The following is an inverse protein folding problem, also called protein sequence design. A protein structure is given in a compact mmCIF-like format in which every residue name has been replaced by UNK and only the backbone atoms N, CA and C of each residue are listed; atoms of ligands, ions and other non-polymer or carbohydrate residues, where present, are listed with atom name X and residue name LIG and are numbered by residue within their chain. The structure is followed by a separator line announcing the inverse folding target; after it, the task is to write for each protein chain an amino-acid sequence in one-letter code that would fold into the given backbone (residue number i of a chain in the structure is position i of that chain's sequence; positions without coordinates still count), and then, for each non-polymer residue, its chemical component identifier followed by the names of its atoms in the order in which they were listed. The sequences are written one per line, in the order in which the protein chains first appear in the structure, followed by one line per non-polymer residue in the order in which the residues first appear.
data_IF_518509877872
#
_entry.id   IF_518509877872
#
_cell.length_a   1.000
_cell.length_b   1.000
_cell.length_c   1.000
_cell.angle_alpha   90.00
_cell.angle_beta   90.00
_cell.angle_gamma   90.00
#
_symmetry.space_group_name_H-M   'P 1'
#
loop_
_entity.id
_entity.type
_entity.pdbx_description
1 polymer ?
#
# COMPACT_ATOMS: atom_id res chain seq x y z
N UNK A 1 -27.76 14.16 -2.61
CA UNK A 1 -26.05 14.04 -2.86
C UNK A 1 -26.00 13.22 -3.72
N UNK A 2 -26.73 12.30 -4.37
CA UNK A 2 -26.78 11.11 -5.02
C UNK A 2 -27.18 10.76 -5.97
N UNK A 3 -28.99 11.21 -6.07
CA UNK A 3 -29.77 11.46 -7.12
C UNK A 3 -29.55 12.75 -8.21
N UNK A 4 -30.27 12.58 -9.06
CA UNK A 4 -29.92 13.65 -10.59
C UNK A 4 -28.84 14.10 -11.31
N UNK A 5 -27.45 13.54 -10.98
CA UNK A 5 -26.46 14.01 -10.93
C UNK A 5 -25.73 14.17 -12.81
N UNK A 6 -24.96 14.64 -12.97
CA UNK A 6 -24.97 14.28 -14.54
C UNK A 6 -23.49 14.71 -14.94
N UNK A 7 -23.10 14.28 -16.29
CA UNK A 7 -21.27 14.03 -16.43
C UNK A 7 -21.58 14.70 -17.49
N UNK A 8 -20.26 15.33 -18.08
CA UNK A 8 -19.96 15.31 -19.49
C UNK A 8 -18.56 15.65 -19.71
N UNK A 9 -17.28 15.59 -20.42
CA UNK A 9 -16.56 15.48 -21.12
C UNK A 9 -16.04 16.80 -21.33
N UNK A 10 -15.35 18.16 -21.09
CA UNK A 10 -14.72 18.86 -21.32
C UNK A 10 -13.39 18.95 -22.14
N UNK A 11 -13.19 19.82 -23.27
CA UNK A 11 -11.43 19.28 -23.66
C UNK A 11 -11.70 20.33 -24.35
N UNK A 12 -10.76 21.46 -24.12
CA UNK A 12 -10.70 22.97 -24.38
C UNK A 12 -12.07 23.46 -24.55
N UNK A 13 -12.30 24.19 -25.38
CA UNK A 13 -14.06 24.78 -25.75
C UNK A 13 -15.05 23.95 -26.38
N UNK A 14 -14.63 22.69 -26.53
CA UNK A 14 -15.38 21.44 -26.63
C UNK A 14 -16.14 20.69 -25.77
N UNK A 15 -17.66 20.45 -25.32
CA UNK A 15 -17.85 19.96 -24.31
C UNK A 15 -19.02 18.55 -24.91
N UNK A 16 -18.77 17.27 -24.33
CA UNK A 16 -20.02 16.62 -24.67
C UNK A 16 -21.16 16.85 -24.17
N UNK A 17 -21.99 16.18 -24.62
CA UNK A 17 -23.55 15.81 -24.39
C UNK A 17 -23.32 15.47 -22.49
N UNK A 18 -24.43 16.02 -22.09
CA UNK A 18 -24.39 15.51 -20.60
C UNK A 18 -25.40 14.22 -20.49
N UNK A 19 -24.96 12.93 -19.31
CA UNK A 19 -25.01 11.89 -19.58
C UNK A 19 -25.59 12.02 -18.06
N UNK A 20 -26.33 11.49 -17.47
CA UNK A 20 -27.06 10.64 -16.18
C UNK A 20 -26.06 9.88 -15.42
N UNK A 21 -25.75 10.19 -14.59
CA UNK A 21 -24.55 9.12 -13.09
C UNK A 21 -26.14 8.53 -12.63
N UNK A 22 -26.40 7.55 -12.99
CA UNK A 22 -26.99 6.54 -12.02
C UNK A 22 -26.64 6.16 -10.74
N UNK A 23 -25.38 5.97 -10.89
CA UNK A 23 -24.52 4.91 -9.74
C UNK A 23 -23.53 5.63 -9.54
N UNK A 24 -22.65 4.71 -8.39
CA UNK A 24 -21.26 5.97 -8.05
C UNK A 24 -21.60 7.39 -7.09
N UNK A 25 -20.50 7.58 -6.23
CA UNK A 25 -20.10 8.33 -5.80
C UNK A 25 -18.99 9.34 -7.00
N UNK A 26 -19.07 10.66 -6.79
CA UNK A 26 -17.82 11.18 -7.64
C UNK A 26 -16.73 10.94 -7.15
N UNK A 27 -15.59 10.97 -7.70
CA UNK A 27 -14.05 10.58 -7.76
C UNK A 27 -13.38 12.19 -6.66
N UNK A 28 -13.15 12.23 -5.50
CA UNK A 28 -12.53 13.04 -4.55
C UNK A 28 -13.76 13.91 -4.25
N UNK A 29 -15.07 13.31 -4.18
CA UNK A 29 -15.77 13.72 -3.24
C UNK A 29 -15.55 13.93 -1.56
N UNK A 30 -16.01 14.61 -0.71
CA UNK A 30 -15.83 13.99 0.75
C UNK A 30 -16.02 13.16 0.93
N UNK A 31 -17.71 13.09 0.91
CA UNK A 31 -18.34 12.01 1.33
C UNK A 31 -18.11 10.44 1.04
N UNK A 32 -17.43 10.25 -0.39
CA UNK A 32 -16.90 8.98 -1.21
C UNK A 32 -15.78 8.12 -0.16
N UNK A 33 -15.40 8.30 0.42
CA UNK A 33 -14.38 7.95 1.51
C UNK A 33 -15.24 6.79 2.64
N UNK A 34 -16.01 7.98 3.25
CA UNK A 34 -17.14 7.78 4.34
C UNK A 34 -17.96 6.98 3.97
N UNK A 35 -18.78 7.04 2.84
CA UNK A 35 -19.60 5.80 2.14
C UNK A 35 -19.01 4.26 2.03
N UNK A 36 -17.72 4.84 1.39
CA UNK A 36 -16.90 3.13 1.22
C UNK A 36 -17.23 2.34 2.57
N UNK A 37 -16.43 3.69 3.75
CA UNK A 37 -15.98 2.63 4.75
C UNK A 37 -17.12 1.78 5.54
N UNK A 38 -18.36 3.14 5.19
CA UNK A 38 -19.81 2.20 5.91
C UNK A 38 -20.11 1.05 4.82
N UNK A 39 -19.83 1.23 3.77
CA UNK A 39 -20.37 0.08 2.77
C UNK A 39 -19.63 -0.95 3.01
N UNK A 40 -18.22 -1.50 3.54
CA UNK A 40 -17.50 -2.00 3.64
C UNK A 40 -17.58 -2.79 5.00
N UNK A 41 -18.11 -2.04 5.71
CA UNK A 41 -18.22 -2.68 7.76
C UNK A 41 -18.03 -3.56 7.83
N UNK A 42 -19.44 -4.55 7.14
CA UNK A 42 -19.69 -5.96 7.35
C UNK A 42 -18.22 -6.80 6.63
N UNK A 43 -17.45 -6.36 6.26
CA UNK A 43 -16.20 -6.74 6.06
C UNK A 43 -14.92 -7.56 7.01
N UNK A 44 -15.42 -6.63 8.26
CA UNK A 44 -14.37 -6.43 9.21
C UNK A 44 -14.67 -7.89 10.15
N UNK A 45 -16.48 -7.99 10.25
CA UNK A 45 -16.95 -9.05 10.81
C UNK A 45 -17.06 -10.19 10.29
N UNK A 46 -16.69 -10.39 9.05
CA UNK A 46 -16.33 -11.56 8.17
C UNK A 46 -15.33 -12.06 8.32
N UNK A 47 -14.45 -11.33 8.44
CA UNK A 47 -12.49 -11.63 8.46
C UNK A 47 -12.71 -12.00 9.62
N UNK A 48 -12.95 -11.50 10.80
CA UNK A 48 -12.61 -11.78 12.30
C UNK A 48 -13.64 -13.06 12.51
N UNK A 49 -14.71 -13.79 11.84
CA UNK A 49 -15.21 -14.47 12.36
C UNK A 49 -14.18 -16.35 12.08
N UNK A 50 -13.02 -16.02 11.07
CA UNK A 50 -12.65 -16.49 10.59
C UNK A 50 -11.27 -16.77 11.66
N UNK A 51 -10.81 -16.05 12.64
CA UNK A 51 -10.14 -15.61 13.62
C UNK A 51 -9.05 -15.40 12.74
N UNK A 52 -9.23 -14.18 11.65
CA UNK A 52 -7.97 -13.33 11.19
C UNK A 52 -8.46 -12.12 11.71
N UNK A 53 -7.45 -11.16 11.41
CA UNK A 53 -7.34 -9.65 11.44
C UNK A 53 -7.45 -8.70 10.35
N UNK A 54 -8.74 -8.39 10.13
CA UNK A 54 -8.61 -7.11 9.08
C UNK A 54 -7.69 -5.66 9.39
N UNK A 55 -6.90 -5.33 8.46
CA UNK A 55 -6.47 -4.03 8.36
C UNK A 55 -7.63 -3.13 6.85
N UNK A 56 -8.04 -2.02 7.14
CA UNK A 56 -8.44 -1.88 6.24
C UNK A 56 -8.20 -0.76 5.74
N UNK A 57 -7.80 0.32 4.91
CA UNK A 57 -7.62 1.41 4.32
C UNK A 57 -7.97 1.54 2.74
N UNK A 58 -9.24 2.78 2.80
CA UNK A 58 -9.64 2.52 1.85
C UNK A 58 -10.17 1.49 0.85
N UNK A 59 -9.80 0.94 -0.88
CA UNK A 59 -9.97 0.14 -1.33
C UNK A 59 -8.81 -0.55 -0.59
N UNK A 60 -7.53 -0.81 -0.09
CA UNK A 60 -6.97 -1.73 0.28
C UNK A 60 -6.70 -2.31 1.39
N UNK A 61 -7.39 -4.01 1.10
CA UNK A 61 -7.68 -4.57 2.51
C UNK A 61 -6.83 -5.18 2.65
N UNK A 62 -6.28 -5.49 4.32
CA UNK A 62 -4.63 -6.56 4.50
C UNK A 62 -5.62 -7.48 5.61
N UNK A 63 -5.21 -8.88 5.33
CA UNK A 63 -5.92 -10.12 6.35
C UNK A 63 -4.44 -10.49 6.88
N UNK A 64 -4.60 -10.48 8.04
CA UNK A 64 -3.65 -10.78 8.75
C UNK A 64 -3.66 -12.09 9.58
N UNK A 65 -3.25 -13.27 9.23
CA UNK A 65 -2.70 -14.34 10.53
C UNK A 65 -1.63 -15.08 11.26
N UNK A 66 -1.68 -15.28 12.55
CA UNK A 66 -0.63 -15.69 13.30
C UNK A 66 -0.44 -17.13 13.93
N UNK A 67 0.56 -17.50 13.70
CA UNK A 67 0.31 -18.89 14.12
C UNK A 67 2.32 -19.23 14.12
N UNK A 68 2.24 -20.19 15.31
CA UNK A 68 3.99 -21.09 15.01
C UNK A 68 4.01 -21.70 13.86
N UNK A 69 4.79 -22.20 13.38
CA UNK A 69 5.69 -22.05 12.36
C UNK A 69 5.35 -23.73 11.96
N UNK A 70 5.03 -24.71 13.14
CA UNK A 70 4.45 -26.11 13.38
C UNK A 70 3.01 -25.84 12.47
N UNK A 71 2.69 -24.79 12.91
CA UNK A 71 0.84 -24.60 12.60
C UNK A 71 0.47 -24.08 10.82
N UNK A 72 1.58 -23.78 10.40
CA UNK A 72 1.27 -22.83 9.03
C UNK A 72 0.81 -23.70 7.90
N UNK A 73 0.30 -25.16 8.51
CA UNK A 73 -0.85 -25.93 7.22
C UNK A 73 -2.29 -25.89 7.86
N UNK A 74 -2.56 -25.16 9.20
CA UNK A 74 -3.50 -25.14 9.62
C UNK A 74 -3.72 -23.52 9.14
N UNK A 75 -3.08 -22.66 9.27
CA UNK A 75 -3.49 -21.16 9.05
C UNK A 75 -3.77 -20.79 7.48
N UNK A 76 -3.16 -21.92 6.98
CA UNK A 76 -3.29 -21.65 4.91
C UNK A 76 -4.61 -21.79 4.79
N UNK A 77 -5.09 -22.81 5.03
CA UNK A 77 -6.13 -23.40 4.58
C UNK A 77 -7.38 -22.22 5.54
N UNK A 78 -7.03 -21.83 6.85
CA UNK A 78 -8.17 -20.37 7.11
C UNK A 78 -8.12 -19.82 6.15
N UNK A 79 -6.99 -19.25 5.52
CA UNK A 79 -6.55 -17.68 5.15
C UNK A 79 -7.29 -18.07 3.46
N UNK A 80 -7.11 -19.41 3.05
CA UNK A 80 -7.50 -19.46 1.89
C UNK A 80 -9.34 -19.31 1.85
N UNK A 81 -9.89 -19.75 2.87
CA UNK A 81 -11.45 -20.18 3.15
C UNK A 81 -11.68 -18.82 3.49
N UNK A 82 -11.14 -17.71 4.35
CA UNK A 82 -11.33 -16.70 4.59
C UNK A 82 -11.51 -15.47 3.50
N UNK A 83 -10.51 -15.83 2.44
CA UNK A 83 -10.22 -15.08 1.06
C UNK A 83 -11.54 -15.62 -0.01
N UNK A 84 -11.90 -16.78 0.17
CA UNK A 84 -12.74 -17.19 -0.65
C UNK A 84 -14.29 -16.54 -0.45
N UNK A 85 -14.48 -16.77 0.83
CA UNK A 85 -15.75 -15.76 1.17
C UNK A 85 -15.78 -14.67 1.56
N UNK A 86 -14.77 -13.56 1.40
CA UNK A 86 -14.51 -12.16 1.23
C UNK A 86 -15.14 -11.81 -0.17
N UNK A 87 -14.27 -12.49 -1.23
CA UNK A 87 -14.93 -12.72 -2.65
C UNK A 87 -16.17 -12.87 -2.80
N UNK A 88 -16.84 -13.92 -2.17
CA UNK A 88 -18.38 -14.05 -2.20
C UNK A 88 -19.12 -13.06 -1.77
N UNK A 89 -18.41 -12.19 -0.83
CA UNK A 89 -18.94 -11.39 -0.29
C UNK A 89 -18.84 -9.71 -1.25
N UNK A 90 -17.92 -9.41 -1.80
CA UNK A 90 -17.40 -8.81 -2.74
C UNK A 90 -18.58 -8.96 -3.59
N UNK A 91 -18.69 -9.70 -4.50
CA UNK A 91 -19.25 -10.22 -5.51
C UNK A 91 -20.64 -9.68 -4.95
N UNK A 92 -21.62 -10.47 -3.99
CA UNK A 92 -22.78 -9.62 -2.96
C UNK A 92 -22.98 -8.44 -3.58
N UNK A 93 -22.04 -7.74 -3.24
CA UNK A 93 -21.77 -6.44 -2.68
C UNK A 93 -21.60 -5.67 -4.34
N UNK A 94 -21.33 -5.90 -5.63
CA UNK A 94 -21.15 -5.87 -6.51
C UNK A 94 -19.73 -5.33 -6.66
N UNK A 95 -18.97 -5.62 -5.71
CA UNK A 95 -17.11 -5.14 -6.00
C UNK A 95 -16.68 -6.48 -6.63
N UNK A 96 -15.26 -6.45 -6.76
CA UNK A 96 -14.77 -7.23 -7.27
C UNK A 96 -13.34 -7.31 -6.73
N UNK A 97 -12.95 -8.66 -5.90
CA UNK A 97 -11.23 -8.75 -5.84
C UNK A 97 -10.84 -9.01 -6.58
N UNK A 98 -9.76 -8.26 -7.07
CA UNK A 98 -8.04 -7.78 -7.85
C UNK A 98 -7.28 -9.23 -7.49
N UNK A 99 -7.90 -10.35 -8.44
CA UNK A 99 -6.78 -11.46 -7.61
C UNK A 99 -5.54 -11.20 -7.79
N UNK A 100 -5.04 -10.66 -9.06
CA UNK A 100 -4.03 -10.20 -9.66
C UNK A 100 -2.98 -9.38 -9.16
N UNK A 101 -3.90 -8.55 -8.46
CA UNK A 101 -2.91 -7.45 -7.48
C UNK A 101 -2.76 -8.08 -5.80
N UNK A 102 -3.36 -9.57 -5.62
CA UNK A 102 -3.33 -10.11 -4.24
C UNK A 102 -2.29 -10.67 -4.05
N UNK A 103 -1.33 -9.80 -3.18
CA UNK A 103 -0.28 -10.79 -2.57
C UNK A 103 -0.27 -10.79 -1.31
N UNK A 104 0.79 -12.26 -1.56
CA UNK A 104 0.66 -12.91 -0.19
C UNK A 104 2.46 -13.33 0.60
N UNK A 105 2.22 -12.85 1.58
CA UNK A 105 4.09 -12.57 2.35
C UNK A 105 3.75 -13.13 3.64
N UNK A 106 4.17 -14.25 3.82
CA UNK A 106 4.87 -15.53 5.71
C UNK A 106 5.90 -13.95 5.78
N UNK A 107 5.62 -13.50 7.15
CA UNK A 107 6.55 -12.93 8.22
C UNK A 107 7.06 -13.63 9.04
N UNK A 108 8.38 -13.53 8.83
CA UNK A 108 9.33 -14.22 10.12
C UNK A 108 10.43 -13.93 10.45
N UNK A 109 10.74 -13.75 12.24
CA UNK A 109 12.52 -13.66 12.01
C UNK A 109 13.33 -14.26 10.98
N UNK A 110 14.04 -14.02 11.01
CA UNK A 110 15.75 -14.37 10.09
C UNK A 110 15.46 -16.30 10.04
N UNK A 111 15.86 -16.07 11.33
CA UNK A 111 16.21 -17.67 12.23
C UNK A 111 15.21 -18.74 12.04
N UNK A 112 13.80 -18.36 11.40
CA UNK A 112 12.61 -19.19 11.29
C UNK A 112 12.49 -18.99 9.63
N UNK A 113 13.40 -18.35 9.37
CA UNK A 113 12.62 -18.23 7.61
C UNK A 113 12.64 -19.67 6.93
N UNK A 114 13.65 -20.27 7.01
CA UNK A 114 13.80 -21.91 6.41
C UNK A 114 12.53 -22.99 6.69
N UNK A 115 11.57 -22.24 7.65
CA UNK A 115 10.35 -23.23 8.33
C UNK A 115 9.61 -22.73 7.75
N UNK A 116 9.13 -21.51 7.10
CA UNK A 116 8.13 -21.28 6.63
C UNK A 116 7.94 -21.42 5.03
N UNK A 117 6.29 -22.12 4.66
CA UNK A 117 6.48 -23.08 3.68
C UNK A 117 6.30 -21.92 2.09
N UNK A 118 6.91 -22.50 1.23
CA UNK A 118 7.08 -22.33 -0.30
C UNK A 118 5.54 -22.13 -1.28
N UNK A 119 4.98 -23.17 -0.66
CA UNK A 119 3.34 -23.13 -1.64
C UNK A 119 2.70 -22.12 -1.86
N UNK A 120 2.12 -22.19 -3.22
CA UNK A 120 1.23 -21.57 -3.31
C UNK A 120 0.00 -21.45 -2.57
N UNK A 121 -0.54 -20.18 -2.55
CA UNK A 121 -2.31 -20.35 -2.20
C UNK A 121 -3.30 -20.13 -3.10
N UNK A 122 -4.33 -20.37 -2.92
CA UNK A 122 -5.20 -20.78 -3.93
C UNK A 122 -6.26 -19.12 -3.39
N UNK A 123 -6.30 -18.51 -4.65
CA UNK A 123 -7.43 -17.81 -4.89
C UNK A 123 -7.97 -17.41 -5.44
N UNK A 124 -9.14 -17.63 -5.73
CA UNK A 124 -10.42 -18.02 -6.74
C UNK A 124 -9.73 -19.21 -7.65
N UNK A 125 -9.55 -18.78 -8.97
CA UNK A 125 -8.90 -19.31 -10.11
C UNK A 125 -7.40 -19.44 -9.82
N UNK A 126 -6.74 -18.74 -9.19
CA UNK A 126 -5.27 -18.55 -9.24
C UNK A 126 -4.68 -19.05 -8.07
N UNK A 127 -3.33 -19.45 -8.40
CA UNK A 127 -2.81 -19.80 -7.85
C UNK A 127 -1.18 -18.86 -7.51
N UNK A 128 -1.62 -17.95 -5.90
CA UNK A 128 -0.61 -17.09 -5.82
C UNK A 128 0.57 -17.47 -4.82
N UNK A 129 1.80 -17.71 -5.57
CA UNK A 129 3.05 -17.57 -4.97
C UNK A 129 3.59 -16.59 -3.67
N UNK A 130 3.72 -17.03 -2.41
CA UNK A 130 4.09 -16.29 -1.05
C UNK A 130 5.33 -15.59 -1.47
N UNK A 131 5.45 -13.73 -1.81
CA UNK A 131 6.27 -13.38 -2.07
C UNK A 131 7.15 -12.52 -1.08
N UNK A 132 8.39 -12.19 -0.82
CA UNK A 132 9.56 -11.69 0.16
C UNK A 132 9.32 -10.52 0.73
N UNK A 133 9.02 -9.51 0.07
CA UNK A 133 8.70 -8.12 0.23
C UNK A 133 7.37 -7.46 -0.85
N UNK A 134 6.21 -6.98 -0.28
CA UNK A 134 5.06 -6.29 -0.41
C UNK A 134 5.64 -4.52 -0.60
N UNK A 135 4.71 -4.31 -1.27
CA UNK A 135 4.32 -2.34 -1.34
C UNK A 135 3.39 -2.24 -0.97
N UNK A 136 3.12 -1.56 0.31
CA UNK A 136 1.73 -1.50 1.18
C UNK A 136 1.80 0.14 1.47
N UNK A 137 1.09 0.54 1.35
CA UNK A 137 0.63 1.87 1.46
C UNK A 137 1.66 3.05 1.16
N UNK A 138 2.58 2.84 0.22
CA UNK A 138 4.24 3.22 0.05
C UNK A 138 5.59 2.91 0.34
N UNK A 139 4.79 2.10 1.53
CA UNK A 139 5.99 1.59 2.37
C UNK A 139 6.53 -0.08 1.39
N UNK A 140 7.97 -0.71 1.58
CA UNK A 140 8.02 -1.39 1.29
C UNK A 140 8.43 -2.65 2.64
N UNK A 141 7.49 -3.43 2.74
CA UNK A 141 7.73 -4.36 3.52
C UNK A 141 8.30 -5.70 3.38
N UNK A 142 9.38 -5.99 3.49
CA UNK A 142 9.70 -7.17 3.77
C UNK A 142 9.68 -8.45 5.20
N UNK A 143 9.99 -9.75 4.26
CA UNK A 143 9.10 -10.67 5.25
C UNK A 143 9.96 -10.76 6.83
N UNK A 144 10.85 -10.14 7.00
CA UNK A 144 11.71 -10.35 8.03
C UNK A 144 11.15 -8.85 9.01
N UNK A 145 10.27 -8.14 8.38
CA UNK A 145 9.66 -6.81 8.90
C UNK A 145 11.23 -5.64 9.41
N UNK A 146 12.29 -5.83 8.47
CA UNK A 146 13.61 -5.36 8.36
C UNK A 146 13.71 -3.68 8.02
N UNK A 147 12.72 -3.34 7.33
CA UNK A 147 12.33 -2.40 6.67
C UNK A 147 14.12 -1.84 5.40
N UNK A 148 14.96 -2.56 5.56
CA UNK A 148 16.16 -2.67 5.27
C UNK A 148 15.38 -2.35 3.26
N UNK A 149 14.87 -3.33 2.88
CA UNK A 149 14.48 -3.10 0.89
C UNK A 149 13.94 -1.83 1.09
N UNK A 150 13.08 -1.16 1.79
CA UNK A 150 12.40 0.29 2.17
C UNK A 150 13.71 1.44 1.57
N UNK A 151 14.45 1.47 3.22
CA UNK A 151 15.45 2.34 3.20
C UNK A 151 16.37 2.03 1.69
N UNK A 152 16.79 0.93 1.49
CA UNK A 152 17.44 0.90 0.03
C UNK A 152 16.96 1.76 -0.50
N UNK A 153 15.59 1.55 -1.09
CA UNK A 153 14.97 2.17 -2.20
C UNK A 153 14.68 3.73 -2.05
N UNK A 154 14.44 3.94 -0.73
CA UNK A 154 13.92 5.51 -0.18
C UNK A 154 15.26 6.39 -0.63
N UNK A 155 16.72 5.91 -0.28
CA UNK A 155 17.78 6.32 -0.14
C UNK A 155 18.40 6.62 -1.53
N UNK A 156 18.12 5.71 -1.93
CA UNK A 156 18.35 5.37 -3.89
C UNK A 156 17.64 6.86 -4.01
N UNK A 157 16.89 6.90 -4.08
CA UNK A 157 15.75 7.77 -4.75
C UNK A 157 16.00 9.13 -4.38
N UNK A 158 15.87 9.31 -3.47
CA UNK A 158 16.22 10.79 -2.87
C UNK A 158 17.80 11.46 -3.52
N UNK A 159 18.82 10.49 -3.32
CA UNK A 159 20.24 10.63 -3.96
C UNK A 159 20.01 10.61 -5.78
N UNK A 160 19.43 10.01 -6.25
CA UNK A 160 18.76 10.34 -7.51
C UNK A 160 18.18 11.88 -7.49
N UNK A 161 17.33 11.60 -6.94
CA UNK A 161 17.28 13.53 -6.76
C UNK A 161 17.71 14.59 -6.76
N UNK A 162 18.80 14.49 -5.87
CA UNK A 162 19.66 15.30 -5.38
C UNK A 162 19.93 15.61 -6.25
N UNK A 163 21.09 14.09 -7.09
CA UNK A 163 21.74 14.58 -8.14
C UNK A 163 21.07 15.21 -9.29
N UNK A 164 20.20 15.26 -9.75
CA UNK A 164 19.32 15.93 -10.73
C UNK A 164 19.06 17.43 -10.07
N UNK A 165 18.34 17.87 -9.03
CA UNK A 165 18.87 19.52 -8.71
C UNK A 165 20.12 20.06 -9.20
N UNK A 166 21.03 19.30 -8.46
CA UNK A 166 22.46 19.09 -8.59
C UNK A 166 23.03 19.90 -9.72
N UNK A 167 22.42 18.56 -11.16
CA UNK A 167 22.75 19.55 -12.57
C UNK A 167 21.93 21.20 -12.88
N UNK A 168 20.92 21.01 -12.28
CA UNK A 168 20.26 22.52 -12.67
C UNK A 168 20.25 23.43 -12.28
N UNK A 169 20.99 23.10 -10.91
CA UNK A 169 21.39 24.04 -9.77
C UNK A 169 21.78 25.92 -10.29
N UNK A 170 22.86 25.76 -11.38
CA UNK A 170 23.06 27.18 -11.43
C UNK A 170 21.43 27.95 -12.12
N UNK A 171 21.16 27.33 -12.38
CA UNK A 171 20.11 28.50 -13.06
C UNK A 171 18.69 27.66 -12.09
N UNK A 172 18.42 27.64 -11.03
CA UNK A 172 17.82 28.04 -9.92
C UNK A 172 18.02 28.93 -8.73
N UNK A 173 17.22 29.92 -8.64
CA UNK A 173 17.51 30.74 -7.30
C UNK A 173 17.50 29.46 -5.78
N UNK A 174 18.00 29.83 -4.95
CA UNK A 174 17.78 29.47 -3.72
C UNK A 174 16.72 29.03 -2.87
N UNK A 175 15.90 30.14 -3.48
CA UNK A 175 14.57 29.46 -2.90
C UNK A 175 13.95 28.65 -3.66
N UNK A 176 14.09 28.15 -4.75
CA UNK A 176 13.37 26.97 -5.62
C UNK A 176 14.32 25.95 -5.91
N UNK A 177 15.29 26.04 -5.14
CA UNK A 177 16.14 24.59 -4.41
C UNK A 177 15.73 24.07 -3.31
N UNK A 178 15.50 25.40 -2.31
CA UNK A 178 15.22 24.65 -1.25
C UNK A 178 13.48 24.23 -1.10
N UNK A 179 12.57 24.70 -1.73
CA UNK A 179 11.17 24.03 -2.42
C UNK A 179 11.52 22.83 -3.03
N UNK A 180 12.16 22.07 -3.87
CA UNK A 180 12.36 21.47 -4.56
C UNK A 180 13.19 20.21 -3.58
N UNK A 181 14.20 20.41 -2.75
CA UNK A 181 15.05 19.96 -1.55
C UNK A 181 14.04 19.09 -0.85
N UNK A 182 12.67 20.33 -0.27
CA UNK A 182 12.24 19.98 0.89
C UNK A 182 10.76 19.01 0.18
N UNK A 183 10.41 19.30 -0.76
CA UNK A 183 9.38 18.52 -1.29
C UNK A 183 9.43 17.00 -1.71
N UNK A 184 10.78 17.13 -2.58
CA UNK A 184 11.28 15.86 -3.21
C UNK A 184 12.40 15.19 -2.20
N UNK A 185 13.11 15.37 -1.34
CA UNK A 185 13.90 14.82 -0.42
C UNK A 185 13.09 14.56 0.99
N UNK A 186 13.02 15.82 1.43
CA UNK A 186 12.76 15.69 2.90
C UNK A 186 11.15 15.36 2.85
N UNK A 187 10.28 15.75 2.63
CA UNK A 187 8.70 14.83 2.27
C UNK A 187 8.87 13.71 2.31
N UNK A 188 9.57 12.77 1.26
CA UNK A 188 9.87 11.67 1.04
C UNK A 188 10.63 10.80 2.79
N UNK A 189 11.75 11.36 3.39
CA UNK A 189 11.67 11.02 4.35
C UNK A 189 11.21 11.08 5.66
N UNK A 190 10.12 12.14 5.62
CA UNK A 190 9.35 12.01 6.51
C UNK A 190 8.18 11.44 6.68
N UNK A 191 7.93 10.89 5.31
CA UNK A 191 6.61 9.99 5.40
C UNK A 191 6.90 8.63 6.14
N UNK A 192 6.02 8.01 6.68
CA UNK A 192 5.77 7.09 7.42
C UNK A 192 7.07 6.54 9.02
N UNK A 193 7.90 8.33 8.83
CA UNK A 193 9.09 7.91 10.05
C UNK A 193 9.07 7.23 10.77
N UNK A 194 7.66 7.44 11.41
CA UNK A 194 7.67 6.12 12.86
C UNK A 194 7.96 4.93 12.60
N UNK A 195 7.69 4.06 11.17
CA UNK A 195 8.06 2.88 11.24
C UNK A 195 9.38 2.92 11.36
N UNK A 196 10.36 3.87 11.08
CA UNK A 196 11.65 3.52 11.49
C UNK A 196 12.39 3.60 13.02
N UNK A 197 11.50 3.99 13.94
CA UNK A 197 11.48 3.41 15.44
C UNK A 197 12.17 2.13 15.78
N UNK A 198 13.79 2.17 16.45
CA UNK A 198 14.23 0.92 16.72
C UNK A 198 14.70 0.31 15.49
N UNK A 199 15.03 0.87 14.30
CA UNK A 199 16.04 0.49 13.20
C UNK A 199 17.53 0.40 13.84
N UNK A 200 18.01 -0.60 13.01
CA UNK A 200 19.58 -0.97 13.46
C UNK A 200 20.33 0.35 13.20
N UNK A 201 21.19 1.24 13.99
CA UNK A 201 22.23 2.48 13.43
C UNK A 201 22.44 2.34 11.75
N UNK A 202 22.99 1.48 11.61
CA UNK A 202 23.35 1.18 10.27
C UNK A 202 22.35 2.26 8.84
N UNK A 203 21.30 1.36 9.62
CA UNK A 203 19.83 1.45 8.42
C UNK A 203 19.45 3.47 8.91
N UNK A 204 19.81 4.48 9.91
CA UNK A 204 19.49 5.61 10.22
C UNK A 204 21.12 6.20 9.64
N UNK A 205 21.75 5.75 10.04
CA UNK A 205 23.09 6.22 9.45
C UNK A 205 22.95 6.42 8.02
N UNK A 206 22.09 5.76 6.95
CA UNK A 206 21.64 6.04 5.80
C UNK A 206 20.91 6.97 5.42
N UNK A 207 19.58 7.13 6.37
CA UNK A 207 18.74 8.13 6.13
C UNK A 207 19.58 9.92 6.43
N UNK A 208 20.55 9.12 7.56
CA UNK A 208 20.81 10.69 7.98
C UNK A 208 22.07 11.02 6.64
N UNK A 209 23.03 10.16 6.03
CA UNK A 209 23.27 10.74 4.96
C UNK A 209 23.31 11.82 3.92
N UNK A 210 21.33 10.98 3.73
CA UNK A 210 20.38 11.56 2.40
C UNK A 210 20.27 12.90 2.92
N UNK A 211 20.47 13.10 4.29
CA UNK A 211 19.89 14.82 5.09
C UNK A 211 20.96 15.57 4.55
N UNK A 212 22.27 15.21 5.98
CA UNK A 212 23.53 15.73 5.12
C UNK A 212 23.81 16.00 3.92
N UNK A 213 23.25 15.28 2.57
CA UNK A 213 23.87 15.48 1.38
C UNK A 213 23.05 16.76 1.18
N UNK A 214 21.69 16.60 1.08
CA UNK A 214 20.28 17.39 1.11
C UNK A 214 20.75 18.75 1.59
N UNK A 215 21.44 19.31 2.47
CA UNK A 215 21.84 20.45 3.29
C UNK A 215 23.29 21.05 2.33
N UNK A 216 23.64 20.63 1.86
CA UNK A 216 25.24 20.74 1.06
C UNK A 216 24.96 21.44 -0.21
#
# INVERSE_FOLDING_TARGET
YLGGRTQFVKHRSCRSSKALVRYGVPQGSVLGPILFVLYTADLVALIESHGLSPHLYADDAQILGSCCPTNTAVLRPRMETCIADVGGWMSSNRLQLNTSKTEVMWCSSARRRQQVPADCFVIGPDSVAPITCVRDLGLYLDATMSMRQHITRLTSTCFGVLRQIRTIRRCLTSRARNILVTCFVFARLDYCNSAFAGLPRCDLDRLQAVQNAAVR
#
